data_IF_538651868176
#
_entry.id   IF_538651868176
#
_cell.length_a   1.000
_cell.length_b   1.000
_cell.length_c   1.000
_cell.angle_alpha   90.00
_cell.angle_beta   90.00
_cell.angle_gamma   90.00
#
_symmetry.space_group_name_H-M   'P 1'
#
loop_
_entity.id
_entity.type
_entity.pdbx_description
1 polymer ?
#
# COMPACT_ATOMS: atom_id res chain seq x y z
N UNK A 1 -4.70 11.81 -26.77
CA UNK A 1 -4.16 10.59 -26.80
C UNK A 1 -5.26 9.38 -28.22
N UNK A 2 -5.16 9.02 -29.23
CA UNK A 2 -6.02 8.91 -30.03
C UNK A 2 -5.21 7.83 -30.56
N UNK A 3 -6.01 6.16 -30.13
CA UNK A 3 -5.10 4.90 -30.28
C UNK A 3 -5.92 4.77 -32.17
N UNK A 4 -4.33 5.21 -32.97
CA UNK A 4 -4.98 4.73 -34.21
C UNK A 4 -4.77 2.91 -34.72
N UNK A 5 -5.49 3.04 -35.31
CA UNK A 5 -5.96 1.39 -36.20
C UNK A 5 -5.29 1.13 -37.23
N UNK A 6 -3.98 0.81 -37.13
CA UNK A 6 -3.30 0.52 -38.63
C UNK A 6 -1.86 0.75 -38.43
N UNK A 7 -1.81 -0.84 -37.83
CA UNK A 7 -0.30 -1.10 -38.13
C UNK A 7 -0.04 -2.43 -39.02
N UNK A 8 0.71 -2.76 -40.52
CA UNK A 8 0.48 -4.27 -40.79
C UNK A 8 1.48 -4.82 -40.54
N UNK A 9 0.99 -5.90 -39.74
CA UNK A 9 2.42 -7.12 -39.33
C UNK A 9 2.18 -7.97 -40.55
N UNK A 10 2.93 -7.81 -41.46
CA UNK A 10 3.41 -9.13 -42.04
C UNK A 10 5.18 -9.09 -42.01
N UNK A 11 5.72 -10.23 -41.97
CA UNK A 11 7.35 -10.94 -42.13
C UNK A 11 8.13 -10.87 -40.72
N UNK A 12 7.58 -11.70 -39.80
CA UNK A 12 8.98 -12.58 -39.38
C UNK A 12 8.31 -13.77 -38.52
N UNK A 13 8.71 -14.79 -39.47
CA UNK A 13 8.85 -16.49 -38.67
C UNK A 13 10.05 -16.54 -37.54
N UNK A 14 9.91 -17.15 -36.67
CA UNK A 14 8.94 -18.35 -36.28
C UNK A 14 8.55 -17.96 -34.90
N UNK A 15 7.10 -17.97 -34.55
CA UNK A 15 6.07 -17.87 -33.17
C UNK A 15 6.63 -19.23 -32.57
N UNK A 16 7.08 -19.69 -32.00
CA UNK A 16 7.28 -20.77 -31.42
C UNK A 16 5.66 -21.18 -30.60
N UNK A 17 4.94 -21.81 -31.39
CA UNK A 17 3.61 -22.51 -30.80
C UNK A 17 3.45 -22.40 -29.67
N UNK A 18 2.96 -21.81 -28.65
CA UNK A 18 2.33 -22.35 -27.35
C UNK A 18 2.05 -23.15 -27.16
N UNK A 19 2.75 -24.42 -26.43
CA UNK A 19 2.45 -25.72 -25.95
C UNK A 19 0.65 -25.74 -25.26
N UNK A 20 -0.23 -26.66 -25.47
CA UNK A 20 -1.54 -26.07 -25.64
C UNK A 20 -1.79 -25.91 -23.78
N UNK A 21 -2.30 -24.62 -23.96
CA UNK A 21 -2.24 -24.36 -22.62
C UNK A 21 -3.55 -25.89 -21.85
N UNK A 22 -2.83 -25.80 -20.03
CA UNK A 22 -3.45 -27.08 -19.55
C UNK A 22 -4.49 -26.85 -19.38
N UNK A 23 -5.12 -27.68 -18.93
CA UNK A 23 -7.16 -28.20 -19.30
C UNK A 23 -7.41 -27.30 -17.91
N UNK A 24 -8.62 -26.31 -18.12
CA UNK A 24 -8.77 -25.61 -16.87
C UNK A 24 -9.46 -26.25 -15.68
N UNK A 25 -8.88 -26.04 -14.31
CA UNK A 25 -9.41 -26.76 -13.23
C UNK A 25 -11.02 -26.64 -13.30
N UNK A 26 -11.84 -27.69 -13.03
CA UNK A 26 -12.87 -27.81 -12.86
C UNK A 26 -13.57 -26.91 -11.72
N UNK A 27 -12.66 -26.98 -10.72
CA UNK A 27 -12.86 -26.47 -9.02
C UNK A 27 -12.74 -25.06 -9.12
N UNK A 28 -13.41 -24.20 -8.41
CA UNK A 28 -13.25 -22.94 -7.95
C UNK A 28 -11.65 -22.77 -7.38
N UNK A 29 -11.14 -23.89 -6.64
CA UNK A 29 -10.29 -23.26 -5.96
C UNK A 29 -8.60 -23.98 -6.89
N UNK A 30 -9.10 -25.30 -7.61
CA UNK A 30 -8.86 -25.23 -8.95
C UNK A 30 -8.43 -24.12 -9.69
N UNK A 31 -8.93 -23.16 -10.18
CA UNK A 31 -8.82 -21.71 -10.90
C UNK A 31 -8.41 -21.11 -10.21
N UNK A 32 -8.65 -20.52 -8.63
CA UNK A 32 -7.90 -19.68 -7.90
C UNK A 32 -6.56 -20.31 -8.02
N UNK A 33 -5.79 -21.40 -7.70
CA UNK A 33 -4.42 -21.43 -7.55
C UNK A 33 -3.48 -21.64 -9.33
N UNK A 34 -4.43 -22.08 -10.01
CA UNK A 34 -3.78 -21.56 -11.37
C UNK A 34 -3.77 -20.13 -11.61
N UNK A 35 -4.76 -19.31 -11.76
CA UNK A 35 -4.81 -17.91 -11.60
C UNK A 35 -3.57 -17.50 -10.74
N UNK A 36 -3.07 -18.08 -9.53
CA UNK A 36 -1.92 -17.74 -8.74
C UNK A 36 -0.78 -17.62 -9.35
N UNK A 37 -0.39 -19.18 -9.89
CA UNK A 37 0.21 -19.42 -10.70
C UNK A 37 1.07 -18.48 -11.90
N UNK A 38 0.19 -18.23 -12.62
CA UNK A 38 -0.08 -17.27 -13.87
C UNK A 38 0.68 -15.88 -12.76
N UNK A 39 -0.40 -15.84 -12.39
CA UNK A 39 0.17 -13.78 -11.37
C UNK A 39 1.87 -14.46 -10.44
N UNK A 40 2.18 -15.31 -10.65
CA UNK A 40 3.57 -15.40 -9.57
C UNK A 40 4.32 -15.76 -10.88
N UNK A 41 4.33 -15.68 -12.42
CA UNK A 41 5.48 -16.10 -13.37
C UNK A 41 5.39 -14.58 -13.62
N UNK A 42 3.91 -13.86 -13.87
CA UNK A 42 4.02 -12.52 -14.57
C UNK A 42 4.89 -11.42 -13.67
N UNK A 43 4.59 -11.48 -12.46
CA UNK A 43 5.21 -10.78 -11.85
C UNK A 43 5.93 -11.32 -10.57
N UNK A 44 7.29 -11.90 -10.91
CA UNK A 44 7.73 -12.29 -10.10
C UNK A 44 8.69 -11.77 -8.83
N UNK A 45 8.80 -10.15 -8.96
CA UNK A 45 9.30 -9.28 -8.05
C UNK A 45 7.72 -8.78 -7.76
N UNK A 46 7.32 -8.11 -6.55
CA UNK A 46 6.75 -7.15 -6.21
C UNK A 46 7.21 -6.29 -5.01
N UNK A 47 7.10 -4.84 -5.29
CA UNK A 47 7.50 -3.67 -4.55
C UNK A 47 5.85 -4.03 -3.51
N UNK A 48 5.95 -3.33 -2.02
CA UNK A 48 5.26 -2.14 -1.52
C UNK A 48 4.93 -0.96 -2.23
N UNK A 49 4.16 -0.64 -3.40
CA UNK A 49 4.42 0.79 -3.71
C UNK A 49 4.83 1.93 -3.22
N UNK A 50 4.44 1.74 -1.65
CA UNK A 50 4.36 3.00 -0.72
C UNK A 50 5.98 3.60 -0.02
N UNK A 51 6.20 4.94 -0.57
CA UNK A 51 7.74 5.10 -0.20
C UNK A 51 7.76 4.77 1.44
N UNK A 52 9.00 4.04 1.70
CA UNK A 52 9.00 4.23 3.31
C UNK A 52 10.47 3.87 3.69
N UNK A 53 10.68 4.28 4.96
CA UNK A 53 12.03 3.72 5.43
C UNK A 53 11.93 2.75 6.31
N UNK A 54 10.92 2.99 7.27
CA UNK A 54 10.55 2.09 8.80
C UNK A 54 9.14 0.92 8.71
N UNK A 55 8.71 0.26 9.79
CA UNK A 55 7.28 -0.07 9.70
C UNK A 55 6.28 0.94 10.13
N UNK A 56 7.15 2.35 11.03
CA UNK A 56 5.82 3.71 11.38
C UNK A 56 5.52 4.31 10.04
N UNK A 57 6.52 4.40 9.20
CA UNK A 57 6.44 5.21 7.58
C UNK A 57 5.43 4.23 7.31
N UNK A 58 5.43 2.86 6.95
CA UNK A 58 4.59 2.25 5.94
C UNK A 58 3.42 1.99 6.47
N UNK A 59 3.21 2.18 7.85
CA UNK A 59 1.38 2.14 8.70
C UNK A 59 1.43 3.53 8.51
N UNK A 60 1.47 4.51 8.68
CA UNK A 60 1.38 5.65 7.96
C UNK A 60 0.96 6.18 6.96
N UNK A 61 1.55 5.93 5.75
CA UNK A 61 1.28 5.64 4.49
C UNK A 61 0.03 5.01 4.20
N UNK A 62 -0.05 3.05 4.63
CA UNK A 62 -1.29 2.95 4.33
C UNK A 62 -2.55 3.66 4.97
N UNK A 63 -2.10 4.03 6.14
CA UNK A 63 -3.57 4.96 6.81
C UNK A 63 -3.58 6.34 5.65
N UNK A 64 -2.71 6.79 4.67
CA UNK A 64 -2.77 7.78 3.99
C UNK A 64 -3.30 7.20 2.74
N UNK A 65 -3.15 5.91 2.13
CA UNK A 65 -3.72 5.52 1.11
C UNK A 65 -5.37 5.04 0.74
N UNK A 66 -6.15 5.02 1.94
CA UNK A 66 -7.44 4.58 1.80
C UNK A 66 -8.08 6.04 1.27
N UNK A 67 -8.63 5.51 0.09
CA UNK A 67 -9.24 6.57 -0.74
C UNK A 67 -8.28 7.23 -1.46
N UNK A 68 -7.13 7.14 -1.78
CA UNK A 68 -6.10 7.70 -2.79
C UNK A 68 -5.05 7.05 -3.27
N UNK A 69 -4.37 7.43 -3.94
CA UNK A 69 -3.41 6.83 -4.85
C UNK A 69 -2.10 7.04 -4.20
N UNK A 70 -0.98 5.80 -4.65
CA UNK A 70 0.29 5.41 -3.84
C UNK A 70 1.06 6.71 -4.53
N UNK A 71 0.59 6.99 -5.50
CA UNK A 71 1.63 8.19 -6.34
C UNK A 71 1.08 9.65 -5.61
N UNK A 72 -0.01 9.77 -5.02
CA UNK A 72 -0.02 11.60 -3.94
C UNK A 72 0.16 11.15 -2.74
N UNK A 73 0.06 9.55 -2.41
CA UNK A 73 0.97 9.69 -0.93
C UNK A 73 2.45 9.58 -0.98
N UNK A 74 2.94 9.07 -2.06
CA UNK A 74 4.14 9.27 -1.79
C UNK A 74 4.82 11.13 -2.50
N UNK A 75 3.79 11.74 -2.91
CA UNK A 75 4.00 13.04 -2.61
C UNK A 75 4.17 13.79 -1.51
N UNK A 76 3.26 13.19 -0.83
CA UNK A 76 3.45 14.34 0.36
C UNK A 76 3.92 13.82 1.47
N UNK A 77 4.31 12.59 1.75
CA UNK A 77 5.05 11.08 2.33
C UNK A 77 6.53 12.43 2.55
N UNK A 78 7.31 12.37 1.80
CA UNK A 78 8.57 13.40 2.44
C UNK A 78 8.68 14.28 3.15
N UNK A 79 7.55 15.40 2.98
CA UNK A 79 7.19 16.43 3.65
C UNK A 79 6.75 15.60 5.23
N UNK A 80 6.13 14.95 5.07
CA UNK A 80 5.01 14.44 6.42
C UNK A 80 6.30 13.69 7.36
N UNK A 81 7.43 13.03 6.67
CA UNK A 81 8.47 11.98 7.27
C UNK A 81 9.53 12.93 7.33
N UNK A 82 9.77 14.33 6.89
CA UNK A 82 10.92 15.06 7.51
C UNK A 82 10.47 15.64 8.58
N UNK A 83 8.96 16.18 9.57
CA UNK A 83 8.88 16.26 9.89
C UNK A 83 8.63 15.75 11.21
N UNK A 84 8.21 14.72 11.06
CA UNK A 84 7.39 13.55 12.01
C UNK A 84 8.04 12.05 11.41
N UNK A 85 9.48 12.12 11.44
CA UNK A 85 10.01 10.55 11.07
C UNK A 85 9.49 9.26 11.91
N UNK A 86 8.89 9.58 12.98
CA UNK A 86 8.52 8.33 14.05
C UNK A 86 7.21 8.48 14.84
N UNK A 87 7.03 7.41 15.75
CA UNK A 87 5.87 7.48 16.78
C UNK A 87 5.02 8.66 17.88
N UNK A 88 6.96 9.10 18.33
CA UNK A 88 6.54 10.05 19.72
C UNK A 88 6.64 11.13 18.90
N UNK A 89 7.25 11.40 17.41
CA UNK A 89 7.11 13.22 17.43
C UNK A 89 5.68 13.29 16.41
N UNK A 90 5.17 12.01 15.52
CA UNK A 90 3.65 12.19 15.13
C UNK A 90 2.74 12.30 16.08
N UNK A 91 2.62 11.70 17.27
CA UNK A 91 1.85 11.73 18.35
C UNK A 91 1.97 12.56 19.14
N UNK A 92 2.94 13.95 19.44
CA UNK A 92 3.25 15.21 19.59
C UNK A 92 3.02 16.05 18.27
N UNK A 93 2.45 16.09 17.70
CA UNK A 93 2.11 16.80 16.22
C UNK A 93 1.33 17.80 16.67
N UNK A 94 1.19 19.32 15.94
CA UNK A 94 -0.14 19.37 15.68
C UNK A 94 -0.95 19.38 14.83
N UNK A 95 -2.29 18.48 14.98
CA UNK A 95 -2.88 18.54 14.01
C UNK A 95 -3.15 19.20 13.06
N UNK A 96 -3.12 20.49 13.27
CA UNK A 96 -3.66 21.50 12.17
C UNK A 96 -2.15 21.32 10.73
N UNK A 97 -0.56 21.50 11.37
CA UNK A 97 0.05 21.34 10.63
C UNK A 97 0.01 19.80 9.67
N UNK A 98 0.12 18.70 10.57
CA UNK A 98 -0.81 17.45 9.96
C UNK A 98 -1.24 17.23 8.70
N UNK A 99 -2.61 17.99 9.66
CA UNK A 99 -3.71 18.28 8.29
C UNK A 99 -3.32 19.19 6.68
N UNK A 100 -2.21 19.70 6.76
CA UNK A 100 -2.14 20.87 5.95
C UNK A 100 -1.20 20.35 5.24
N UNK A 101 -0.27 19.18 5.79
CA UNK A 101 0.45 18.56 4.83
C UNK A 101 -0.17 17.46 4.05
N UNK A 102 -1.01 16.88 4.70
CA UNK A 102 -1.70 15.44 4.21
C UNK A 102 -2.83 16.18 3.37
N UNK A 103 -3.27 17.32 3.24
CA UNK A 103 -4.62 18.08 2.45
C UNK A 103 -4.81 17.44 1.45
N UNK A 104 -4.15 17.25 0.14
CA UNK A 104 -4.41 16.15 -0.97
C UNK A 104 -4.23 14.87 -1.03
N UNK A 105 -4.43 14.27 0.53
CA UNK A 105 -5.03 13.18 0.06
C UNK A 105 -6.60 12.83 0.21
N UNK A 106 -7.25 13.90 0.55
CA UNK A 106 -8.37 13.64 1.00
C UNK A 106 -8.77 13.20 2.17
N UNK A 107 -9.99 13.43 2.65
CA UNK A 107 -10.50 12.82 3.79
C UNK A 107 -8.83 13.28 4.78
N UNK A 108 -8.48 14.12 5.26
CA UNK A 108 -7.54 14.62 6.04
C UNK A 108 -7.52 14.63 7.02
N UNK A 109 -8.93 15.25 7.73
CA UNK A 109 -9.30 15.64 9.31
C UNK A 109 -9.79 14.14 9.65
N UNK A 110 -10.18 12.85 9.26
CA UNK A 110 -10.07 11.91 9.57
C UNK A 110 -8.82 10.92 9.98
N UNK A 111 -7.70 11.45 8.84
CA UNK A 111 -6.27 10.83 8.48
C UNK A 111 -5.51 11.40 9.56
N UNK A 112 -5.79 12.83 9.76
CA UNK A 112 -4.67 13.19 10.73
C UNK A 112 -5.00 12.47 12.07
N UNK A 113 -6.27 12.73 12.27
CA UNK A 113 -7.34 12.12 14.02
C UNK A 113 -6.32 10.44 14.09
N UNK A 114 -6.11 9.57 12.73
CA UNK A 114 -5.86 8.24 12.88
C UNK A 114 -4.46 8.24 12.65
N UNK A 115 -3.78 9.24 12.17
CA UNK A 115 -2.03 9.04 11.97
C UNK A 115 -1.57 9.74 13.76
N UNK A 116 -1.92 10.86 14.30
CA UNK A 116 -1.90 10.97 15.74
C UNK A 116 -2.55 10.12 16.75
N UNK A 117 -3.13 9.54 17.07
CA UNK A 117 -4.27 8.58 17.39
C UNK A 117 -3.26 7.23 17.36
N UNK A 118 -3.14 6.86 16.53
CA UNK A 118 -2.02 5.62 15.97
C UNK A 118 -0.96 5.13 16.78
N UNK A 119 0.07 6.90 16.48
CA UNK A 119 1.26 7.29 16.62
C UNK A 119 1.32 7.35 18.28
N UNK A 120 -0.32 7.65 18.75
CA UNK A 120 -0.18 8.15 20.42
C UNK A 120 -0.09 6.36 20.81
N UNK A 121 -1.06 5.67 20.51
CA UNK A 121 -1.29 3.99 21.04
C UNK A 121 0.30 3.47 20.61
N UNK A 122 0.80 3.89 19.53
CA UNK A 122 2.06 3.08 19.76
C UNK A 122 3.16 3.47 21.09
N UNK A 123 3.30 4.68 21.24
CA UNK A 123 3.94 5.30 22.36
C UNK A 123 3.41 4.74 23.49
N UNK A 124 2.39 5.21 24.08
CA UNK A 124 1.23 4.76 24.89
C UNK A 124 1.72 3.33 25.61
N UNK A 125 1.72 2.32 24.33
CA UNK A 125 1.36 0.70 24.39
C UNK A 125 2.47 -0.17 24.64
N UNK A 126 2.96 0.79 23.36
CA UNK A 126 4.33 -0.20 22.06
C UNK A 126 5.72 0.29 22.75
N UNK A 127 5.61 1.48 23.21
CA UNK A 127 6.86 2.17 23.51
C UNK A 127 7.91 2.93 23.04
N UNK A 128 6.80 3.16 21.49
CA UNK A 128 7.30 3.78 20.34
C UNK A 128 7.50 3.07 19.48
N UNK A 129 7.52 1.52 19.47
CA UNK A 129 8.05 0.66 18.00
C UNK A 129 6.06 0.32 17.69
N UNK A 130 6.20 0.08 16.47
CA UNK A 130 5.16 -0.46 15.87
C UNK A 130 5.65 -2.24 16.71
N UNK A 131 4.17 -2.53 17.29
CA UNK A 131 4.28 -4.20 17.21
C UNK A 131 4.03 -5.04 16.04
N UNK A 132 4.48 -6.04 16.24
CA UNK A 132 4.57 -7.33 14.82
C UNK A 132 3.43 -8.22 15.08
N UNK A 133 2.40 -8.01 16.25
CA UNK A 133 1.14 -9.28 16.32
C UNK A 133 -0.20 -8.20 15.75
N UNK A 134 -0.59 -9.35 14.94
CA UNK A 134 -2.09 -9.09 14.51
C UNK A 134 -2.95 -8.73 15.35
N UNK A 135 -2.87 -8.80 16.75
CA UNK A 135 -4.01 -8.36 17.07
C UNK A 135 -3.93 -6.74 17.69
N UNK A 136 -2.50 -6.57 18.03
CA UNK A 136 -2.19 -5.57 18.68
C UNK A 136 -2.06 -4.30 17.16
N UNK A 137 -1.50 -4.72 16.27
CA UNK A 137 -1.92 -3.76 14.75
C UNK A 137 -3.35 -3.52 14.81
N UNK A 138 -4.41 -4.26 14.65
CA UNK A 138 -5.42 -3.57 14.58
C UNK A 138 -6.27 -3.72 16.08
N UNK A 139 -5.76 -3.45 16.81
CA UNK A 139 -5.89 -2.25 18.20
C UNK A 139 -5.71 -1.11 18.16
N UNK A 140 -4.49 -0.74 17.02
CA UNK A 140 -4.25 0.71 16.70
C UNK A 140 -5.13 1.59 16.20
N UNK A 141 -5.78 3.05 16.60
CA UNK A 141 -7.03 3.89 15.89
C UNK A 141 -6.43 3.91 14.49
N UNK A 142 -7.72 4.02 13.74
CA UNK A 142 -7.16 3.95 12.30
C UNK A 142 -6.77 2.83 11.38
N UNK A 143 -6.31 1.59 11.92
CA UNK A 143 -5.37 0.15 11.74
C UNK A 143 -6.61 -0.93 11.89
N UNK A 144 -7.39 -1.00 10.55
CA UNK A 144 -8.15 -2.22 9.96
C UNK A 144 -7.66 -3.73 9.63
N UNK A 145 -8.01 -4.38 9.80
CA UNK A 145 -7.40 -5.80 9.62
C UNK A 145 -6.73 -6.02 8.20
N UNK A 146 -6.93 -5.19 6.89
CA UNK A 146 -6.67 -5.59 5.93
C UNK A 146 -5.36 -4.20 5.99
N UNK A 147 -5.31 -3.25 6.49
CA UNK A 147 -4.01 -2.56 7.00
C UNK A 147 -2.96 -3.17 7.97
N UNK A 148 -3.12 -4.00 8.77
CA UNK A 148 -2.34 -4.75 9.48
C UNK A 148 -1.81 -5.91 8.89
N UNK A 149 -2.38 -6.14 7.73
CA UNK A 149 -1.80 -7.39 6.13
C UNK A 149 -0.89 -6.87 5.72
N UNK A 150 -0.88 -5.39 5.48
CA UNK A 150 0.53 -4.79 4.42
C UNK A 150 1.63 -4.62 5.37
N UNK A 151 1.24 -4.62 6.52
CA UNK A 151 2.96 -4.04 7.63
C UNK A 151 3.05 -5.32 8.05
#
# INVERSE_FOLDING_TARGET
>A
MTWDRGARILDCVTADVPSPAPPRPRTPRGRARAVARILAAEFPTYRVPLDHTSAFQLLAAVILSAQCTDAMVNRVTPELFARYPDAPSMAAADPDDVGRIIHRTGFFNAKTRSLIGMATAVVERFGGDVPPGMDDLVSLPGVGRKTANVV
#
